data_IF_884348348870
#
_entry.id   IF_884348348870
#
_cell.length_a   1.000
_cell.length_b   1.000
_cell.length_c   1.000
_cell.angle_alpha   90.00
_cell.angle_beta   90.00
_cell.angle_gamma   90.00
#
_symmetry.space_group_name_H-M   'P 1'
#
loop_
_entity.id
_entity.type
_entity.pdbx_description
1 polymer ?
#
# COMPACT_ATOMS: atom_id res chain seq x y z
N UNK A 1 -68.62 6.67 17.39
CA UNK A 1 -68.40 6.15 16.52
C UNK A 1 -66.84 7.77 15.66
N UNK A 2 -67.21 9.01 16.37
CA UNK A 2 -66.22 10.01 15.80
C UNK A 2 -65.01 9.92 16.46
N UNK A 3 -65.35 9.58 17.76
CA UNK A 3 -63.81 8.88 19.43
C UNK A 3 -63.11 8.18 18.60
N UNK A 4 -63.62 7.14 17.58
CA UNK A 4 -63.12 5.86 17.43
C UNK A 4 -61.71 6.14 15.76
N UNK A 5 -62.66 7.14 15.06
CA UNK A 5 -62.05 7.74 14.27
C UNK A 5 -60.69 8.76 14.64
N UNK A 6 -60.63 9.35 15.16
CA UNK A 6 -59.89 10.55 15.52
C UNK A 6 -58.76 9.89 16.41
N UNK A 7 -59.00 8.52 16.80
CA UNK A 7 -58.06 8.21 17.81
C UNK A 7 -57.20 7.38 16.61
N UNK A 8 -57.64 6.54 15.65
CA UNK A 8 -56.96 5.86 14.35
C UNK A 8 -55.80 7.45 13.82
N UNK A 9 -56.39 8.41 13.47
CA UNK A 9 -56.01 9.39 12.88
C UNK A 9 -54.95 9.89 13.77
N UNK A 10 -55.13 9.34 15.24
CA UNK A 10 -53.98 9.71 16.15
C UNK A 10 -52.57 9.00 16.13
N UNK A 11 -52.91 7.34 16.02
CA UNK A 11 -51.85 6.35 15.79
C UNK A 11 -51.92 6.29 14.56
N UNK A 12 -52.19 6.60 13.38
CA UNK A 12 -51.44 6.98 11.85
C UNK A 12 -50.13 7.63 11.96
N UNK A 13 -50.30 8.78 12.30
CA UNK A 13 -49.73 10.36 12.70
C UNK A 13 -48.60 9.76 13.51
N UNK A 14 -48.64 8.78 14.72
CA UNK A 14 -47.65 8.50 15.47
C UNK A 14 -46.89 7.53 14.95
N UNK A 15 -47.57 6.39 14.15
CA UNK A 15 -46.90 5.37 13.09
C UNK A 15 -45.97 6.31 11.98
N UNK A 16 -46.55 7.16 11.32
CA UNK A 16 -45.47 7.94 10.26
C UNK A 16 -44.45 8.67 10.95
N UNK A 17 -44.43 9.18 11.95
CA UNK A 17 -43.71 9.67 12.55
C UNK A 17 -42.60 8.94 13.16
N UNK A 18 -42.98 7.54 13.45
CA UNK A 18 -42.12 7.07 13.96
C UNK A 18 -41.51 6.04 12.68
N UNK A 19 -41.90 5.85 11.50
CA UNK A 19 -41.05 5.59 10.22
C UNK A 19 -40.02 6.48 9.91
N UNK A 20 -40.42 7.91 10.00
CA UNK A 20 -39.78 8.52 9.21
C UNK A 20 -38.60 8.73 10.32
N UNK A 21 -38.78 8.70 11.64
CA UNK A 21 -37.49 8.58 12.32
C UNK A 21 -36.60 7.27 12.20
N UNK A 22 -37.43 6.28 11.95
CA UNK A 22 -36.72 4.86 11.48
C UNK A 22 -35.76 5.46 10.48
N UNK A 23 -36.43 6.30 9.19
CA UNK A 23 -35.23 6.38 8.40
C UNK A 23 -34.91 7.51 8.42
N UNK A 24 -34.72 8.79 9.22
CA UNK A 24 -33.60 9.24 9.73
C UNK A 24 -32.44 8.93 9.96
N UNK A 25 -32.54 7.73 11.06
CA UNK A 25 -31.41 7.09 12.05
C UNK A 25 -31.12 6.28 10.59
N UNK A 26 -31.90 5.68 10.01
CA UNK A 26 -31.16 4.65 8.84
C UNK A 26 -30.48 4.98 7.86
N UNK A 27 -30.75 6.50 7.80
CA UNK A 27 -29.68 7.26 6.90
C UNK A 27 -28.34 7.86 7.78
N UNK A 28 -28.43 8.55 9.16
CA UNK A 28 -27.78 8.31 9.67
C UNK A 28 -26.28 7.66 10.25
N UNK A 29 -26.88 6.22 10.20
CA UNK A 29 -26.06 5.18 10.58
C UNK A 29 -25.69 5.04 9.20
N UNK A 30 -25.96 4.77 8.22
CA UNK A 30 -25.47 4.81 6.70
C UNK A 30 -24.39 5.78 6.10
N UNK A 31 -24.48 7.05 6.66
CA UNK A 31 -23.47 7.79 6.65
C UNK A 31 -22.41 8.13 7.35
N UNK A 32 -22.51 7.37 8.64
CA UNK A 32 -21.67 7.28 9.58
C UNK A 32 -20.70 6.37 9.02
N UNK A 33 -21.17 5.22 8.63
CA UNK A 33 -20.55 4.04 8.05
C UNK A 33 -19.90 3.68 7.18
N UNK A 34 -20.09 5.13 6.18
CA UNK A 34 -19.73 5.28 4.91
C UNK A 34 -18.31 6.47 4.81
N UNK A 35 -18.24 7.19 6.10
CA UNK A 35 -17.30 8.67 6.46
C UNK A 35 -16.74 7.03 7.26
N UNK A 36 -17.13 6.28 8.17
CA UNK A 36 -16.24 5.66 8.66
C UNK A 36 -15.41 4.19 7.64
N UNK A 37 -15.33 3.84 6.81
CA UNK A 37 -14.99 2.99 5.52
C UNK A 37 -14.14 3.75 4.71
N UNK A 38 -14.16 5.30 4.10
CA UNK A 38 -13.28 5.98 3.80
C UNK A 38 -12.50 6.07 4.81
N UNK A 39 -12.15 6.10 6.23
CA UNK A 39 -11.42 6.81 7.24
C UNK A 39 -10.69 5.24 6.79
N UNK A 40 -10.87 4.68 6.87
CA UNK A 40 -9.90 2.74 6.69
C UNK A 40 -9.41 2.68 5.70
N UNK A 41 -10.18 3.10 4.11
CA UNK A 41 -9.16 3.09 2.83
C UNK A 41 -8.29 3.90 2.90
N UNK A 42 -8.44 5.23 3.35
CA UNK A 42 -7.38 5.90 3.89
C UNK A 42 -6.14 5.81 4.55
N UNK A 43 -6.37 5.19 5.71
CA UNK A 43 -5.09 4.94 7.09
C UNK A 43 -5.18 3.57 5.98
N UNK A 44 -5.31 2.47 5.39
CA UNK A 44 -4.38 1.54 4.88
C UNK A 44 -3.88 2.03 3.56
N UNK A 45 -4.03 3.06 2.57
CA UNK A 45 -3.30 3.44 1.76
C UNK A 45 -2.10 4.17 2.11
N UNK A 46 -2.41 4.70 3.65
CA UNK A 46 -0.89 5.60 4.15
C UNK A 46 0.19 4.09 4.25
N UNK A 47 -0.57 3.44 5.16
CA UNK A 47 0.32 2.34 5.34
C UNK A 47 0.89 1.60 4.52
N UNK A 48 0.35 1.21 3.18
CA UNK A 48 0.31 0.77 1.92
C UNK A 48 2.36 1.76 1.60
N UNK A 49 2.23 2.68 1.91
CA UNK A 49 2.93 4.24 1.41
C UNK A 49 4.14 3.73 2.49
N UNK A 50 3.68 3.71 3.67
CA UNK A 50 4.88 3.20 4.56
C UNK A 50 5.64 2.06 4.51
N UNK A 51 4.83 1.20 4.35
CA UNK A 51 5.83 -0.03 4.15
C UNK A 51 6.64 -0.03 2.06
N UNK A 52 6.31 0.64 1.68
CA UNK A 52 7.20 0.82 0.27
C UNK A 52 7.97 1.94 0.80
N UNK A 53 7.97 2.87 1.07
CA UNK A 53 9.17 3.57 1.55
C UNK A 53 10.27 2.97 2.95
N UNK A 54 9.32 2.42 3.54
CA UNK A 54 10.39 1.75 4.45
C UNK A 54 11.48 0.57 3.59
N UNK A 55 10.82 0.03 3.12
CA UNK A 55 11.63 -1.29 2.01
C UNK A 55 12.61 -0.66 1.14
N UNK A 56 12.32 0.80 0.57
CA UNK A 56 13.34 1.06 -0.16
C UNK A 56 13.95 2.03 0.44
N UNK A 57 14.22 2.34 1.74
CA UNK A 57 15.31 2.76 2.84
C UNK A 57 15.97 1.79 3.27
N UNK A 58 15.88 0.58 3.03
CA UNK A 58 16.48 -0.51 3.09
C UNK A 58 17.22 -1.29 2.29
N UNK A 59 16.22 -0.58 0.88
CA UNK A 59 16.80 -1.52 -0.31
C UNK A 59 18.30 -1.16 -0.53
N UNK A 60 19.44 -0.46 -0.31
CA UNK A 60 20.67 -0.53 -0.36
C UNK A 60 21.42 -1.35 0.54
N UNK A 61 20.74 -1.57 1.73
CA UNK A 61 21.59 -2.16 3.02
C UNK A 61 21.27 -3.90 2.09
N UNK A 62 20.48 -4.31 1.76
CA UNK A 62 19.71 -5.46 1.26
C UNK A 62 20.47 -5.76 0.56
N UNK A 63 20.66 -5.35 -0.68
CA UNK A 63 21.54 -5.17 -1.82
C UNK A 63 23.14 -5.87 -1.21
N UNK A 64 23.21 -5.12 -0.13
CA UNK A 64 24.98 -5.25 -0.31
C UNK A 64 24.85 -6.35 0.76
N UNK A 65 24.39 -7.06 1.30
CA UNK A 65 23.96 -8.56 2.06
C UNK A 65 23.53 -9.24 0.72
N UNK A 66 23.22 -9.39 0.01
CA UNK A 66 22.47 -10.12 -1.05
C UNK A 66 23.90 -10.26 -1.47
N UNK A 67 24.57 -9.60 -2.23
CA UNK A 67 25.58 -9.48 -2.80
C UNK A 67 26.89 -10.37 -2.00
N UNK A 68 26.85 -10.08 -0.83
CA UNK A 68 28.06 -10.59 0.32
C UNK A 68 27.68 -11.89 0.19
N UNK A 69 25.98 -12.30 0.59
CA UNK A 69 25.55 -13.78 0.52
C UNK A 69 25.76 -14.63 -1.09
N UNK A 70 26.15 -13.89 -2.20
CA UNK A 70 26.30 -14.32 -3.12
C UNK A 70 24.56 -14.44 -3.74
N UNK A 71 23.30 -14.25 -3.33
CA UNK A 71 22.73 -14.28 -3.28
C UNK A 71 21.81 -13.64 -4.95
N UNK A 72 22.37 -13.52 -5.52
CA UNK A 72 22.61 -13.05 -6.94
C UNK A 72 21.19 -12.67 -7.27
N UNK A 73 20.16 -13.88 -7.53
CA UNK A 73 18.64 -13.67 -8.57
C UNK A 73 18.01 -13.13 -7.86
N UNK A 74 18.07 -13.35 -5.86
CA UNK A 74 17.03 -12.84 -5.37
C UNK A 74 17.39 -10.99 -5.03
N UNK A 75 18.83 -10.70 -5.40
CA UNK A 75 19.65 -9.48 -5.80
C UNK A 75 18.93 -8.34 -6.69
N UNK A 76 19.22 -9.24 -7.83
CA UNK A 76 18.58 -8.72 -8.88
C UNK A 76 16.92 -8.32 -9.17
N UNK A 77 16.08 -9.12 -8.41
CA UNK A 77 14.84 -9.24 -7.94
C UNK A 77 14.55 -8.16 -7.43
N UNK A 78 15.22 -7.56 -6.10
CA UNK A 78 14.92 -6.70 -5.48
C UNK A 78 15.23 -5.22 -6.04
N UNK A 79 16.18 -5.17 -6.87
CA UNK A 79 16.74 -3.92 -7.55
C UNK A 79 15.85 -4.25 -8.79
N UNK A 80 15.21 -4.88 -9.36
CA UNK A 80 14.46 -4.19 -10.29
C UNK A 80 12.58 -4.18 -9.70
N UNK A 81 12.44 -4.45 -8.44
CA UNK A 81 11.48 -4.39 -8.24
C UNK A 81 11.18 -2.73 -7.50
N UNK A 82 12.92 -2.18 -6.70
CA UNK A 82 12.98 -1.40 -6.55
C UNK A 82 13.11 -0.10 -7.28
N UNK A 83 13.68 -0.17 -8.58
CA UNK A 83 14.01 1.36 -9.26
C UNK A 83 12.96 1.76 -9.78
N UNK A 84 11.89 0.97 -10.65
CA UNK A 84 10.81 1.60 -10.63
C UNK A 84 10.08 2.73 -10.15
N UNK A 85 9.80 2.08 -8.48
CA UNK A 85 9.47 3.11 -7.50
C UNK A 85 9.94 4.29 -7.33
N UNK A 86 11.68 4.02 -7.14
CA UNK A 86 12.78 4.93 -6.81
C UNK A 86 12.64 6.26 -7.84
N UNK A 87 12.67 5.59 -9.24
CA UNK A 87 12.79 6.95 -10.86
C UNK A 87 11.47 7.79 -10.98
N UNK A 88 10.56 7.00 -10.25
CA UNK A 88 8.81 7.54 -10.08
C UNK A 88 9.23 8.75 -9.17
N UNK A 89 9.85 8.80 -8.01
CA UNK A 89 10.48 9.37 -7.04
C UNK A 89 11.37 10.29 -6.83
N UNK A 90 11.60 10.59 -7.88
CA UNK A 90 12.75 11.30 -7.30
C UNK A 90 13.23 12.53 -7.02
N UNK A 91 11.66 13.49 -7.09
CA UNK A 91 12.17 14.47 -6.64
C UNK A 91 11.96 14.55 -4.87
N UNK A 92 11.80 13.77 -4.68
CA UNK A 92 12.26 13.51 -3.07
C UNK A 92 13.83 13.32 -3.19
N UNK A 93 14.89 14.22 -2.15
CA UNK A 93 16.44 14.36 -2.30
C UNK A 93 16.83 13.07 -1.97
N UNK A 94 15.61 12.58 -0.65
CA UNK A 94 16.34 11.00 0.23
C UNK A 94 16.21 9.73 -0.99
N UNK A 95 14.94 9.96 -1.64
CA UNK A 95 15.02 8.56 -2.42
C UNK A 95 15.96 8.95 -3.66
N UNK A 96 15.93 10.43 -3.89
CA UNK A 96 17.23 10.57 -5.13
C UNK A 96 18.49 10.01 -5.14
N UNK A 97 18.70 9.76 -3.44
CA UNK A 97 20.15 9.59 -3.34
C UNK A 97 20.20 8.02 -3.03
N UNK A 98 18.78 7.08 -2.37
CA UNK A 98 18.60 5.83 -2.52
C UNK A 98 18.66 5.19 -3.74
N UNK A 99 17.79 6.19 -5.08
CA UNK A 99 18.21 5.65 -5.99
C UNK A 99 19.70 5.43 -6.91
N UNK A 100 20.24 6.78 -6.33
CA UNK A 100 21.70 6.60 -6.71
C UNK A 100 22.92 5.42 -6.40
N UNK A 101 22.39 5.23 -5.07
CA UNK A 101 23.22 4.33 -4.21
C UNK A 101 22.80 3.02 -4.53
N UNK A 102 21.72 2.90 -4.86
CA UNK A 102 21.06 1.91 -5.57
C UNK A 102 21.80 1.19 -6.99
N UNK A 103 21.34 2.05 -7.54
CA UNK A 103 21.98 1.99 -9.05
C UNK A 103 23.50 1.66 -9.19
N UNK A 104 24.63 2.63 -8.25
CA UNK A 104 25.60 1.70 -8.20
C UNK A 104 26.17 0.40 -7.88
N UNK A 105 25.28 -0.04 -6.76
CA UNK A 105 25.34 -1.43 -6.07
C UNK A 105 24.68 -2.66 -7.48
N UNK A 106 24.03 -1.81 -8.26
CA UNK A 106 23.54 -2.45 -9.73
C UNK A 106 24.33 -3.21 -10.19
N UNK A 107 25.30 -2.06 -10.87
CA UNK A 107 26.67 -2.48 -11.60
C UNK A 107 27.79 -2.74 -10.91
N UNK A 108 27.71 -3.13 -9.66
CA UNK A 108 28.88 -3.75 -9.08
C UNK A 108 28.30 -5.24 -9.07
N UNK A 109 26.85 -5.60 -8.98
CA UNK A 109 26.33 -6.92 -9.01
C UNK A 109 26.29 -7.37 -10.37
N UNK A 110 26.33 -6.59 -11.49
CA UNK A 110 26.43 -6.88 -12.86
C UNK A 110 27.88 -7.33 -12.83
N UNK A 111 28.53 -6.81 -12.60
CA UNK A 111 30.31 -7.09 -12.86
C UNK A 111 30.79 -8.28 -11.98
N UNK A 112 30.06 -8.42 -11.05
CA UNK A 112 30.40 -9.48 -10.17
C UNK A 112 29.58 -10.90 -10.87
N UNK A 113 28.14 -11.06 -11.33
CA UNK A 113 28.20 -11.83 -12.23
C UNK A 113 28.66 -12.13 -13.08
N UNK A 114 29.28 -10.97 -14.30
CA UNK A 114 29.82 -11.54 -15.45
C UNK A 114 31.24 -12.17 -14.81
N UNK A 115 31.93 -11.61 -13.94
CA UNK A 115 33.05 -12.30 -13.33
C UNK A 115 32.94 -13.79 -12.86
N UNK A 116 32.20 -14.10 -12.15
CA UNK A 116 31.37 -15.33 -11.71
C UNK A 116 31.38 -16.24 -13.12
N UNK A 117 30.43 -15.76 -14.04
CA UNK A 117 30.00 -16.62 -15.42
C UNK A 117 31.64 -16.71 -16.39
N UNK A 118 32.42 -15.71 -16.00
CA UNK A 118 33.49 -15.86 -16.97
C UNK A 118 34.64 -16.95 -16.23
N UNK A 119 34.32 -16.72 -14.89
CA UNK A 119 35.36 -17.82 -14.19
C UNK A 119 34.80 -19.17 -14.33
N UNK A 120 33.48 -19.67 -13.92
CA UNK A 120 32.85 -20.86 -14.14
C UNK A 120 33.26 -21.59 -15.70
N UNK A 121 33.66 -21.28 -16.96
CA UNK A 121 33.87 -21.60 -18.08
C UNK A 121 35.13 -22.23 -18.47
N UNK A 122 36.25 -22.47 -17.82
CA UNK A 122 37.48 -22.68 -17.97
C UNK A 122 38.18 -23.95 -17.37
N UNK A 123 37.20 -25.00 -16.73
CA UNK A 123 37.94 -26.23 -15.81
C UNK A 123 36.55 -27.45 -15.74
N UNK A 124 35.65 -27.32 -16.33
CA UNK A 124 34.77 -28.63 -16.14
C UNK A 124 35.03 -29.71 -17.49
N UNK A 125 36.31 -30.31 -17.19
CA UNK A 125 36.19 -31.67 -18.00
C UNK A 125 35.24 -32.48 -18.93
#
# INVERSE_FOLDING_TARGET
>A
MKDSVSEMDSKLCALRATVDTIDHLSYEVQDKLATHKAKIESTLQHTRMLKKVQFIIHLPVTIKQLMHDKQYHTCVKYWVMGDQFLLQHTQLPSIAKTQHECAILAHELYTLIEQEMCTLSLDDP
#
